data_IF_223175527004
#
_entry.id   IF_223175527004
#
_cell.length_a   1.000
_cell.length_b   1.000
_cell.length_c   1.000
_cell.angle_alpha   90.00
_cell.angle_beta   90.00
_cell.angle_gamma   90.00
#
_symmetry.space_group_name_H-M   'P 1'
#
loop_
_entity.id
_entity.type
_entity.pdbx_description
1 polymer ?
#
# COMPACT_ATOMS: atom_id res chain seq x y z
N UNK A 1 31.57 48.78 28.22
CA UNK A 1 31.27 47.55 27.35
C UNK A 1 29.86 47.24 27.18
N UNK A 2 28.80 47.63 26.80
CA UNK A 2 27.78 47.10 26.47
C UNK A 2 27.09 46.00 26.30
N UNK A 3 27.05 44.98 27.46
CA UNK A 3 26.40 43.37 26.57
C UNK A 3 24.96 43.92 26.03
N UNK A 4 25.05 43.48 25.24
CA UNK A 4 23.65 43.41 23.85
C UNK A 4 23.40 41.72 24.28
N UNK A 5 22.03 41.98 25.45
CA UNK A 5 21.79 40.19 25.00
C UNK A 5 20.70 40.30 23.48
N UNK A 6 21.18 39.26 22.94
CA UNK A 6 20.50 38.24 22.05
C UNK A 6 19.12 37.57 21.69
N UNK A 7 18.69 37.42 21.53
CA UNK A 7 17.14 36.21 21.95
C UNK A 7 18.03 35.27 20.96
N UNK A 8 17.51 33.95 21.61
CA UNK A 8 17.45 32.29 21.44
C UNK A 8 16.40 31.93 21.37
N UNK A 9 16.02 30.67 20.51
CA UNK A 9 15.11 29.76 20.90
C UNK A 9 14.94 29.00 22.03
N UNK A 10 14.46 29.74 23.16
CA UNK A 10 14.60 28.73 24.43
C UNK A 10 13.46 27.28 24.27
N UNK A 11 12.72 26.92 23.70
CA UNK A 11 11.75 26.04 23.06
C UNK A 11 10.88 26.40 21.92
N UNK A 12 11.45 24.77 21.24
CA UNK A 12 10.46 25.13 19.90
C UNK A 12 9.39 23.74 20.30
N UNK A 13 8.09 23.70 19.65
CA UNK A 13 7.47 22.63 19.32
C UNK A 13 7.26 23.02 18.22
N UNK A 14 6.93 21.56 17.73
CA UNK A 14 6.19 21.34 16.27
C UNK A 14 5.04 20.73 16.61
N UNK A 15 3.86 21.24 15.70
CA UNK A 15 2.89 20.29 15.40
C UNK A 15 2.43 19.97 14.17
N UNK A 16 2.57 18.56 13.51
CA UNK A 16 2.25 17.91 12.40
C UNK A 16 0.89 17.65 11.92
N UNK A 17 0.58 18.11 11.22
CA UNK A 17 -1.00 18.16 9.95
C UNK A 17 -0.90 16.99 8.37
N UNK A 18 -0.84 15.57 9.03
CA UNK A 18 -0.58 14.94 8.03
C UNK A 18 -1.73 14.97 7.15
N UNK A 19 -1.04 14.64 5.44
CA UNK A 19 -2.03 14.53 5.10
C UNK A 19 -3.46 13.86 5.17
N UNK A 20 -4.74 14.29 4.47
CA UNK A 20 -5.73 13.52 4.73
C UNK A 20 -6.12 12.39 4.51
N UNK A 21 -5.18 11.67 3.38
CA UNK A 21 -5.55 10.30 2.82
C UNK A 21 -4.92 9.41 3.98
N UNK A 22 -4.06 9.96 4.80
CA UNK A 22 -3.27 9.05 5.86
C UNK A 22 -4.39 8.89 6.92
N UNK A 23 -5.05 9.92 7.55
CA UNK A 23 -5.90 9.52 8.49
C UNK A 23 -5.52 9.65 9.64
N UNK A 24 -3.93 10.01 9.82
CA UNK A 24 -3.40 10.06 10.94
C UNK A 24 -3.88 11.55 11.47
N UNK A 25 -3.69 11.51 13.26
CA UNK A 25 -4.28 12.21 13.75
C UNK A 25 -3.12 13.36 13.74
N UNK A 26 -3.66 15.10 13.69
CA UNK A 26 -2.36 15.91 14.48
C UNK A 26 -1.51 15.26 15.68
N UNK A 27 0.00 15.30 15.49
CA UNK A 27 0.92 14.96 16.10
C UNK A 27 1.47 16.51 16.36
N UNK A 28 1.75 16.43 18.06
CA UNK A 28 2.58 17.61 18.42
C UNK A 28 4.01 16.85 19.20
N UNK A 29 4.93 17.65 19.07
CA UNK A 29 6.07 17.35 19.56
C UNK A 29 6.50 18.59 20.66
N UNK A 30 6.93 18.71 21.65
CA UNK A 30 7.43 19.42 22.47
C UNK A 30 9.07 19.05 22.67
N UNK A 31 10.00 20.26 23.08
CA UNK A 31 11.20 20.45 22.55
C UNK A 31 11.32 19.34 21.04
N UNK A 32 10.86 20.27 20.10
CA UNK A 32 10.96 19.21 18.89
C UNK A 32 12.32 19.66 17.98
N UNK A 33 13.43 19.97 17.14
CA UNK A 33 14.23 20.64 16.30
C UNK A 33 14.35 19.64 14.86
N UNK A 34 14.76 18.30 14.78
CA UNK A 34 14.93 18.03 13.97
C UNK A 34 13.16 17.34 12.97
N UNK A 35 12.93 17.27 11.73
CA UNK A 35 11.39 16.94 11.32
C UNK A 35 11.83 15.62 10.84
N UNK A 36 11.07 14.48 10.85
CA UNK A 36 11.14 13.71 9.67
C UNK A 36 9.42 12.91 9.97
N UNK A 37 8.45 13.88 8.57
CA UNK A 37 7.55 13.31 8.26
C UNK A 37 7.04 13.12 6.81
N UNK A 38 6.05 12.24 6.72
CA UNK A 38 5.39 11.98 5.47
C UNK A 38 5.27 13.23 4.13
N UNK A 39 5.61 13.47 3.05
CA UNK A 39 5.44 14.04 2.00
C UNK A 39 4.08 14.62 2.15
N UNK A 40 3.98 16.35 1.91
CA UNK A 40 2.90 16.80 1.97
C UNK A 40 2.05 17.13 3.26
N UNK A 41 2.90 16.56 4.64
CA UNK A 41 2.34 17.00 5.72
C UNK A 41 2.94 18.91 5.78
N UNK A 42 1.70 19.55 6.55
CA UNK A 42 1.64 20.50 7.08
C UNK A 42 2.45 20.68 8.40
N UNK A 43 3.71 21.40 8.98
CA UNK A 43 4.27 21.41 9.82
C UNK A 43 4.06 22.90 10.06
N UNK A 44 3.66 23.09 11.60
CA UNK A 44 3.52 24.05 12.07
C UNK A 44 4.74 24.29 13.40
N UNK A 45 5.34 25.64 13.51
CA UNK A 45 6.34 25.79 14.64
C UNK A 45 5.81 27.22 15.65
N UNK A 46 5.96 26.62 16.72
CA UNK A 46 5.67 27.43 17.86
C UNK A 46 7.10 27.56 18.00
N UNK A 47 7.90 29.07 18.71
CA UNK A 47 8.75 29.11 18.79
C UNK A 47 8.70 30.31 19.96
N UNK A 48 9.35 29.77 21.67
CA UNK A 48 9.40 30.38 22.20
C UNK A 48 10.94 31.36 22.72
N UNK A 49 10.81 32.36 22.31
CA UNK A 49 11.98 33.11 22.38
C UNK A 49 12.09 33.05 23.92
N UNK A 50 14.07 33.28 24.07
CA UNK A 50 14.97 33.87 25.70
C UNK A 50 14.34 35.12 25.83
N UNK A 51 13.86 36.20 25.14
CA UNK A 51 13.35 37.67 25.67
C UNK A 51 12.32 37.75 24.16
N UNK A 52 11.01 38.83 24.49
CA UNK A 52 10.60 39.17 23.80
C UNK A 52 11.53 40.09 22.96
N UNK A 53 10.90 39.80 21.18
CA UNK A 53 11.17 40.10 19.24
C UNK A 53 10.09 40.66 19.18
N UNK A 54 10.42 41.46 18.15
CA UNK A 54 9.52 41.72 17.28
C UNK A 54 9.13 41.03 16.27
N UNK A 55 9.62 39.69 15.89
CA UNK A 55 9.90 38.98 14.78
C UNK A 55 10.77 38.42 14.37
N UNK A 56 10.95 37.60 13.65
CA UNK A 56 12.30 36.70 12.94
C UNK A 56 11.64 36.01 11.74
N UNK A 57 12.68 35.20 11.14
CA UNK A 57 12.20 34.27 10.18
C UNK A 57 12.22 33.20 10.26
N UNK A 58 12.15 31.96 10.27
CA UNK A 58 12.74 30.77 9.23
C UNK A 58 13.52 30.54 7.96
N UNK A 59 14.50 30.49 7.75
CA UNK A 59 15.51 30.12 6.87
C UNK A 59 15.29 28.80 6.72
N UNK A 60 15.07 28.20 5.23
CA UNK A 60 14.73 26.98 4.43
C UNK A 60 16.09 27.05 3.66
N UNK A 61 16.51 25.42 4.23
CA UNK A 61 17.73 25.57 2.72
C UNK A 61 18.78 26.05 2.58
N UNK A 62 19.07 27.59 3.30
CA UNK A 62 20.10 28.08 2.80
C UNK A 62 19.16 29.54 2.24
N UNK A 63 18.14 29.36 1.60
CA UNK A 63 17.55 29.91 0.15
C UNK A 63 16.11 30.71 0.65
N UNK A 64 15.23 30.04 1.31
CA UNK A 64 13.81 30.39 1.24
C UNK A 64 13.70 31.17 2.81
N UNK A 65 12.66 32.09 3.07
CA UNK A 65 12.55 32.76 4.10
C UNK A 65 10.80 33.05 4.09
N UNK A 66 11.00 32.03 5.56
CA UNK A 66 9.46 32.21 6.24
C UNK A 66 9.19 33.29 7.40
N UNK A 67 8.58 34.91 7.63
CA UNK A 67 8.61 35.31 8.50
C UNK A 67 7.86 34.96 9.83
N UNK A 68 8.17 34.68 10.61
CA UNK A 68 7.80 34.54 12.14
C UNK A 68 6.30 35.52 12.29
N UNK A 69 5.29 34.81 12.99
CA UNK A 69 4.20 35.67 13.25
C UNK A 69 3.60 35.95 14.81
N UNK A 70 4.35 36.90 15.14
CA UNK A 70 4.47 37.04 16.55
C UNK A 70 2.90 36.69 17.07
N UNK A 71 2.71 36.02 18.32
CA UNK A 71 1.82 35.60 19.51
C UNK A 71 1.23 36.72 20.64
N UNK A 72 0.38 36.43 21.02
CA UNK A 72 0.18 37.76 22.19
C UNK A 72 0.82 36.84 23.20
N UNK A 73 0.82 35.60 23.71
CA UNK A 73 1.46 35.06 24.82
C UNK A 73 3.13 35.39 24.47
N UNK A 74 3.42 36.27 23.72
CA UNK A 74 4.94 36.11 23.11
C UNK A 74 6.28 34.99 22.30
N UNK A 75 5.22 34.24 21.94
CA UNK A 75 6.06 32.99 21.26
C UNK A 75 5.60 33.82 19.74
N UNK A 76 6.03 32.77 18.74
CA UNK A 76 6.50 33.16 17.36
C UNK A 76 5.63 31.95 16.44
N UNK A 77 4.91 31.88 15.66
CA UNK A 77 4.75 31.19 15.24
C UNK A 77 4.99 31.15 13.23
N UNK A 78 5.42 29.80 12.69
CA UNK A 78 5.44 29.52 10.63
C UNK A 78 4.96 28.52 10.87
N UNK A 79 4.50 28.56 9.54
CA UNK A 79 3.75 27.33 8.91
C UNK A 79 4.61 26.61 7.37
N UNK A 80 5.17 25.22 7.05
CA UNK A 80 5.52 25.30 5.71
C UNK A 80 4.87 23.81 5.54
N UNK A 81 4.79 23.65 4.27
CA UNK A 81 4.21 21.87 3.88
C UNK A 81 6.14 21.45 3.81
N UNK A 82 5.51 20.11 4.13
CA UNK A 82 7.15 19.40 3.90
C UNK A 82 6.84 18.54 2.35
N UNK A 83 7.86 19.34 1.56
CA UNK A 83 7.61 18.56 0.11
C UNK A 83 8.95 17.66 0.13
N UNK A 84 9.87 17.89 0.49
CA UNK A 84 11.57 17.36 0.19
C UNK A 84 12.42 17.72 1.41
N UNK A 85 13.16 16.93 1.18
CA UNK A 85 14.09 16.90 2.62
C UNK A 85 15.03 18.45 2.42
N UNK A 86 15.41 18.36 3.50
CA UNK A 86 16.30 19.99 3.49
C UNK A 86 16.36 20.10 5.45
N UNK A 87 16.37 21.65 5.41
CA UNK A 87 17.12 21.61 6.53
C UNK A 87 16.69 23.59 7.13
N UNK A 88 16.47 23.34 8.61
CA UNK A 88 15.91 24.85 8.52
C UNK A 88 16.67 25.62 9.52
N UNK A 89 16.78 26.86 9.93
CA UNK A 89 16.79 27.33 11.22
C UNK A 89 15.87 28.85 11.60
N UNK A 90 16.03 29.15 12.57
CA UNK A 90 15.66 30.12 13.28
C UNK A 90 16.37 31.45 13.26
N UNK A 91 15.85 32.63 12.98
CA UNK A 91 16.38 33.48 13.13
C UNK A 91 15.57 34.96 13.56
N UNK A 92 16.21 35.38 14.67
CA UNK A 92 14.83 36.34 15.32
C UNK A 92 15.37 37.69 15.63
N UNK A 93 14.59 38.92 15.15
CA UNK A 93 14.94 40.29 15.50
C UNK A 93 15.08 40.89 16.90
N UNK A 94 16.53 40.67 16.62
CA UNK A 94 17.35 41.43 17.87
C UNK A 94 16.67 43.00 18.37
N UNK A 95 16.65 43.17 19.43
CA UNK A 95 15.98 44.99 20.01
C UNK A 95 16.56 45.58 18.97
N UNK A 96 17.94 45.61 18.86
CA UNK A 96 18.23 46.62 17.58
C UNK A 96 18.05 47.04 16.59
N UNK A 97 17.31 45.63 16.27
CA UNK A 97 17.26 45.57 14.92
C UNK A 97 17.67 44.46 13.62
N UNK A 98 18.21 43.96 14.56
CA UNK A 98 19.69 43.24 13.78
C UNK A 98 18.95 41.91 13.61
N UNK A 99 19.19 40.87 12.82
CA UNK A 99 18.97 39.91 12.37
C UNK A 99 19.76 38.44 13.50
N UNK A 100 19.51 37.90 14.19
CA UNK A 100 20.51 37.32 14.64
C UNK A 100 20.47 35.73 14.48
N UNK A 101 21.03 34.61 14.16
CA UNK A 101 20.28 33.25 14.24
C UNK A 101 20.86 32.58 15.75
N UNK A 102 19.29 32.15 15.81
CA UNK A 102 18.67 31.81 16.83
C UNK A 102 18.77 30.41 17.62
N UNK A 103 18.90 29.53 17.13
CA UNK A 103 18.73 28.14 16.91
C UNK A 103 19.80 27.45 16.07
N UNK A 104 20.17 25.89 16.37
CA UNK A 104 20.79 25.38 15.40
C UNK A 104 20.47 25.27 14.37
N UNK A 105 21.05 24.84 13.18
CA UNK A 105 20.11 24.20 11.74
C UNK A 105 19.79 22.79 12.46
N UNK A 106 18.40 22.76 12.26
CA UNK A 106 17.81 21.20 12.10
C UNK A 106 17.55 20.12 10.56
N UNK A 107 17.14 19.27 10.46
CA UNK A 107 16.30 18.79 9.37
C UNK A 107 15.48 18.44 9.18
N UNK A 108 14.96 18.20 7.87
CA UNK A 108 13.88 17.92 7.32
C UNK A 108 14.08 16.54 6.77
N UNK A 109 13.40 15.66 7.06
CA UNK A 109 13.45 14.22 6.38
C UNK A 109 12.20 14.14 6.11
N UNK A 110 11.97 13.79 4.84
CA UNK A 110 10.74 13.69 4.22
C UNK A 110 10.15 12.55 3.57
N UNK A 111 9.40 11.49 3.71
CA UNK A 111 9.33 10.16 4.22
C UNK A 111 7.92 9.94 2.52
N UNK A 112 8.73 9.59 1.74
CA UNK A 112 7.56 9.04 0.42
C UNK A 112 6.42 7.65 1.36
N UNK A 113 5.45 7.77 1.50
CA UNK A 113 4.31 6.80 1.20
C UNK A 113 4.71 5.58 0.06
N UNK A 114 4.00 4.46 0.65
CA UNK A 114 5.29 3.17 -0.15
C UNK A 114 3.50 2.73 -1.29
N UNK A 115 3.72 2.08 -1.97
CA UNK A 115 3.01 1.70 -3.60
C UNK A 115 2.32 0.45 -2.23
N UNK A 116 1.18 0.09 -2.71
CA UNK A 116 0.41 -1.46 -1.86
C UNK A 116 1.25 -2.76 -2.72
N UNK A 117 1.28 -3.60 -1.00
CA UNK A 117 1.35 -4.69 -1.79
C UNK A 117 0.52 -5.65 -2.26
N UNK A 118 0.42 -6.40 -3.62
CA UNK A 118 -0.19 -7.68 -3.92
C UNK A 118 0.12 -8.61 -4.37
N UNK A 119 -0.97 -9.71 -3.93
CA UNK A 119 -0.25 -11.13 -4.23
C UNK A 119 -1.76 -11.87 -4.54
N UNK A 120 -1.41 -12.71 -4.67
CA UNK A 120 -2.49 -13.85 -5.12
C UNK A 120 -2.57 -15.21 -4.12
N UNK A 121 -3.29 -15.73 -2.57
CA UNK A 121 -3.88 -16.19 -2.16
C UNK A 121 -3.92 -17.48 -2.76
N UNK A 122 -5.14 -17.76 -3.59
CA UNK A 122 -5.52 -18.47 -4.34
C UNK A 122 -5.55 -18.67 -5.67
N UNK A 123 -5.20 -19.15 -6.72
CA UNK A 123 -3.96 -20.68 -6.76
C UNK A 123 -2.46 -20.22 -5.94
N UNK A 124 -2.58 -18.82 -6.23
CA UNK A 124 -1.06 -18.39 -6.25
C UNK A 124 0.48 -19.34 -6.85
N UNK A 125 -0.04 -19.62 -7.73
CA UNK A 125 0.54 -20.64 -9.04
C UNK A 125 0.36 -20.92 -10.65
N UNK A 126 0.71 -21.11 -11.08
CA UNK A 126 0.00 -21.34 -12.45
C UNK A 126 -0.71 -22.73 -12.60
N UNK A 127 -1.96 -23.26 -13.40
CA UNK A 127 -2.49 -24.48 -13.52
C UNK A 127 -3.21 -24.94 -14.11
N UNK A 128 -3.52 -26.19 -14.63
CA UNK A 128 -3.98 -26.67 -15.12
C UNK A 128 -5.65 -27.04 -15.52
N UNK A 129 -5.98 -26.84 -15.93
CA UNK A 129 -7.93 -26.69 -15.75
C UNK A 129 -8.44 -27.55 -17.04
N UNK A 130 -9.50 -27.90 -17.37
CA UNK A 130 -10.10 -28.15 -18.71
C UNK A 130 -11.35 -27.34 -18.76
N UNK A 131 -11.69 -26.96 -20.02
CA UNK A 131 -12.73 -26.13 -20.33
C UNK A 131 -14.37 -25.89 -19.44
N UNK A 132 -14.61 -26.31 -19.10
CA UNK A 132 -15.76 -27.01 -18.23
C UNK A 132 -15.37 -26.57 -16.93
N UNK A 133 -14.45 -26.65 -16.59
CA UNK A 133 -13.67 -26.39 -14.70
C UNK A 133 -14.53 -24.66 -14.43
N UNK A 134 -14.47 -24.22 -13.43
CA UNK A 134 -14.64 -23.17 -12.59
C UNK A 134 -13.29 -23.55 -11.70
N UNK A 135 -12.95 -22.14 -11.61
CA UNK A 135 -11.50 -21.98 -10.84
C UNK A 135 -11.66 -20.24 -10.06
N UNK A 136 -11.39 -21.05 -9.33
CA UNK A 136 -11.63 -19.57 -7.94
C UNK A 136 -9.77 -19.26 -7.56
N UNK A 137 -9.86 -17.73 -8.05
CA UNK A 137 -8.86 -16.80 -7.65
C UNK A 137 -9.16 -15.64 -6.65
N UNK A 138 -8.29 -16.30 -6.01
CA UNK A 138 -8.31 -14.63 -4.62
C UNK A 138 -7.37 -13.66 -4.23
N UNK A 139 -7.60 -12.75 -4.92
CA UNK A 139 -5.78 -11.38 -4.28
C UNK A 139 -6.45 -11.05 -2.96
N UNK A 140 -5.42 -10.42 -2.48
CA UNK A 140 -4.62 -9.95 -1.34
C UNK A 140 -4.05 -8.64 -1.48
N UNK A 141 -3.80 -7.34 -0.64
CA UNK A 141 -4.06 -6.30 -0.94
C UNK A 141 -3.05 -5.59 0.42
N UNK A 142 -2.51 -5.02 0.53
CA UNK A 142 -2.06 -4.69 1.65
C UNK A 142 -1.12 -3.39 1.60
N UNK A 143 -2.15 -2.24 2.25
CA UNK A 143 -1.36 -0.67 2.54
C UNK A 143 -1.08 -0.40 3.85
N UNK A 144 -0.06 0.87 4.03
CA UNK A 144 -0.09 1.52 5.43
C UNK A 144 -1.48 2.43 5.33
N UNK A 145 -2.03 2.98 4.52
CA UNK A 145 -2.74 4.14 4.47
C UNK A 145 -3.94 3.17 3.96
N UNK A 146 -4.39 2.26 3.21
CA UNK A 146 -5.60 1.39 3.12
C UNK A 146 -5.48 1.87 1.48
N UNK A 147 -6.16 0.83 1.53
CA UNK A 147 -6.62 0.14 0.03
C UNK A 147 -7.97 0.55 -0.61
N UNK A 148 -7.46 1.49 -1.93
CA UNK A 148 -8.44 1.84 -2.47
C UNK A 148 -9.47 0.89 -3.55
N UNK A 149 -8.58 0.11 -4.74
CA UNK A 149 -9.23 -0.62 -5.60
C UNK A 149 -8.39 -1.84 -5.54
N UNK A 150 -8.90 -2.85 -5.67
CA UNK A 150 -8.38 -4.47 -6.36
C UNK A 150 -8.98 -4.62 -7.23
N UNK A 151 -8.72 -4.83 -8.34
CA UNK A 151 -8.45 -5.72 -9.97
C UNK A 151 -8.09 -6.89 -10.07
N UNK A 152 -8.80 -7.40 -10.73
CA UNK A 152 -8.20 -8.70 -11.45
C UNK A 152 -8.09 -8.40 -12.57
N UNK A 153 -7.24 -8.57 -13.44
CA UNK A 153 -6.77 -7.87 -15.15
C UNK A 153 -6.36 -9.18 -15.70
N UNK A 154 -7.62 -9.75 -16.94
CA UNK A 154 -7.11 -11.17 -17.21
C UNK A 154 -7.31 -10.81 -18.98
N UNK A 155 -6.40 -11.44 -19.41
CA UNK A 155 -6.33 -11.34 -20.67
C UNK A 155 -6.74 -13.58 -21.43
N UNK A 156 -7.28 -13.75 -22.58
CA UNK A 156 -7.59 -15.15 -23.36
C UNK A 156 -6.44 -15.09 -24.05
N UNK A 157 -5.41 -16.21 -24.98
CA UNK A 157 -4.30 -16.40 -25.60
C UNK A 157 -4.12 -14.93 -25.90
N UNK A 158 -3.69 -14.19 -25.22
CA UNK A 158 -2.78 -13.01 -25.24
C UNK A 158 -3.90 -12.18 -26.03
N UNK A 159 -4.98 -11.73 -25.78
CA UNK A 159 -5.87 -10.80 -26.65
C UNK A 159 -6.04 -9.60 -25.31
N UNK A 160 -6.79 -8.32 -25.74
CA UNK A 160 -7.54 -7.69 -25.26
C UNK A 160 -7.49 -7.92 -23.31
N UNK A 161 -7.15 -7.21 -22.65
CA UNK A 161 -7.31 -7.16 -21.02
C UNK A 161 -8.74 -6.92 -20.85
N UNK A 162 -9.04 -7.74 -19.99
CA UNK A 162 -10.42 -7.55 -19.31
C UNK A 162 -10.53 -7.04 -17.89
N UNK A 163 -10.88 -6.38 -17.31
CA UNK A 163 -10.50 -6.19 -16.12
C UNK A 163 -11.95 -6.09 -15.45
N UNK A 164 -11.54 -6.97 -14.12
CA UNK A 164 -12.88 -7.27 -12.98
C UNK A 164 -12.68 -6.75 -11.72
N UNK A 165 -13.41 -5.67 -11.21
CA UNK A 165 -13.23 -5.01 -10.31
C UNK A 165 -13.62 -6.11 -8.82
N UNK A 166 -12.75 -5.91 -7.91
CA UNK A 166 -12.67 -6.96 -6.65
C UNK A 166 -13.34 -6.63 -6.06
N UNK A 167 -12.61 -4.97 -5.46
CA UNK A 167 -13.09 -4.08 -4.52
C UNK A 167 -12.97 -2.86 -4.85
N UNK A 168 -13.64 -1.81 -4.63
CA UNK A 168 -13.40 -0.17 -4.64
C UNK A 168 -14.18 0.12 -3.15
N UNK A 169 -13.38 0.93 -2.19
CA UNK A 169 -14.29 2.00 -1.14
C UNK A 169 -12.84 2.72 -0.78
N UNK A 170 -14.12 3.50 -0.28
CA UNK A 170 -13.22 5.06 0.73
C UNK A 170 -12.37 4.42 1.94
N UNK A 171 -13.16 3.48 2.39
CA UNK A 171 -12.86 3.25 3.87
C UNK A 171 -10.92 3.11 3.61
N UNK A 172 -10.48 3.70 4.98
CA UNK A 172 -9.09 2.68 4.94
C UNK A 172 -8.71 1.97 5.44
N UNK A 173 -9.18 0.13 4.96
CA UNK A 173 -8.91 -0.59 4.75
C UNK A 173 -7.26 -0.93 4.78
N UNK A 174 -6.38 -1.12 5.75
CA UNK A 174 -4.98 -1.32 5.18
C UNK A 174 -4.64 -2.64 4.58
N UNK A 175 -5.54 -3.68 4.68
CA UNK A 175 -5.73 -5.39 4.46
C UNK A 175 -7.24 -5.59 3.32
N UNK A 176 -6.93 -5.70 2.23
CA UNK A 176 -8.00 -6.45 1.28
C UNK A 176 -7.90 -7.86 1.04
N UNK A 177 -8.75 -8.43 0.99
CA UNK A 177 -8.96 -9.88 0.26
C UNK A 177 -10.07 -9.90 -0.56
N UNK A 178 -10.36 -10.60 -1.83
CA UNK A 178 -11.38 -10.77 -2.58
C UNK A 178 -10.85 -11.06 -3.27
N UNK A 179 -12.38 -11.78 -4.38
CA UNK A 179 -11.68 -13.21 -5.08
C UNK A 179 -12.55 -13.47 -6.45
N UNK A 180 -12.72 -13.78 -7.21
CA UNK A 180 -13.56 -14.22 -8.32
C UNK A 180 -13.52 -15.61 -8.52
N UNK A 181 -14.11 -16.38 -9.49
CA UNK A 181 -14.76 -17.68 -10.41
C UNK A 181 -14.67 -17.23 -11.49
N UNK A 182 -13.50 -17.67 -12.42
CA UNK A 182 -13.42 -18.12 -13.68
C UNK A 182 -14.57 -19.04 -13.94
N UNK A 183 -14.82 -19.14 -14.95
CA UNK A 183 -16.29 -19.88 -15.21
C UNK A 183 -16.01 -20.02 -16.80
N UNK A 184 -15.19 -21.23 -17.22
CA UNK A 184 -13.72 -21.27 -18.33
C UNK A 184 -15.04 -21.65 -19.78
N UNK A 185 -16.38 -22.03 -19.19
CA UNK A 185 -17.16 -22.32 -20.12
C UNK A 185 -17.71 -21.14 -20.78
N UNK A 186 -17.89 -20.32 -20.19
CA UNK A 186 -17.89 -18.50 -20.55
C UNK A 186 -17.72 -18.06 -21.18
N UNK A 187 -15.68 -18.15 -21.12
CA UNK A 187 -14.72 -17.72 -21.98
C UNK A 187 -15.06 -18.19 -23.27
N UNK A 188 -15.34 -19.81 -23.37
CA UNK A 188 -14.86 -19.89 -24.81
C UNK A 188 -13.95 -20.38 -24.86
N UNK A 189 -12.80 -20.83 -23.38
CA UNK A 189 -11.56 -21.41 -23.72
C UNK A 189 -11.81 -23.09 -24.59
N UNK A 190 -10.67 -23.15 -25.40
CA UNK A 190 -10.75 -24.59 -26.06
C UNK A 190 -9.55 -25.31 -25.19
N UNK A 191 -9.21 -26.51 -25.69
CA UNK A 191 -7.63 -27.33 -25.17
C UNK A 191 -6.90 -26.70 -26.40
N UNK A 192 -5.27 -26.60 -25.42
CA UNK A 192 -4.42 -25.36 -25.84
C UNK A 192 -4.47 -23.98 -25.29
N UNK A 193 -5.71 -23.62 -25.21
CA UNK A 193 -6.04 -21.98 -25.05
C UNK A 193 -5.30 -22.29 -23.10
N UNK A 194 -4.79 -20.56 -23.20
CA UNK A 194 -4.75 -20.02 -22.07
C UNK A 194 -5.14 -18.67 -21.52
N UNK A 195 -5.52 -18.60 -20.50
CA UNK A 195 -6.06 -17.29 -19.92
C UNK A 195 -4.80 -17.01 -18.55
N UNK A 196 -3.85 -15.61 -18.82
CA UNK A 196 -3.30 -15.05 -18.13
C UNK A 196 -4.27 -13.98 -17.32
N UNK A 197 -3.58 -14.25 -15.84
CA UNK A 197 -4.40 -13.24 -14.93
C UNK A 197 -3.09 -12.76 -13.97
N UNK A 198 -3.54 -11.39 -13.34
CA UNK A 198 -2.66 -10.66 -12.36
C UNK A 198 -3.82 -9.91 -11.67
N UNK A 199 -3.39 -9.18 -10.42
CA UNK A 199 -3.74 -8.32 -9.77
C UNK A 199 -3.69 -6.83 -9.77
N UNK A 200 -4.23 -6.07 -9.40
CA UNK A 200 -3.92 -4.66 -9.36
C UNK A 200 -4.55 -4.12 -8.51
N UNK A 201 -3.79 -3.34 -7.43
CA UNK A 201 -4.45 -2.72 -6.50
C UNK A 201 -4.01 -1.21 -6.58
N UNK A 202 -4.52 0.20 -6.16
CA UNK A 202 -3.98 1.54 -5.89
C UNK A 202 -4.85 1.55 -4.55
N UNK A 203 -3.71 2.76 -4.15
CA UNK A 203 -3.50 3.23 -2.40
C UNK A 203 -4.93 4.23 -2.54
N UNK A 204 -4.27 4.93 -1.38
CA UNK A 204 -5.93 6.14 -1.09
C UNK A 204 -5.19 7.02 -1.30
N UNK A 205 -4.15 7.45 -1.80
CA UNK A 205 -3.48 8.69 -1.97
C UNK A 205 -4.24 9.58 -2.92
N UNK A 206 -5.39 10.66 -2.74
CA UNK A 206 -6.07 11.13 -3.56
C UNK A 206 -4.83 12.28 -4.69
N UNK A 207 -3.68 12.60 -3.93
CA UNK A 207 -2.99 13.27 -4.72
C UNK A 207 -1.86 12.82 -5.84
N UNK A 208 -1.87 11.45 -5.82
CA UNK A 208 -0.66 10.40 -6.69
C UNK A 208 -0.92 9.25 -6.14
N UNK A 209 -2.07 8.47 -6.45
CA UNK A 209 -2.57 7.10 -6.41
C UNK A 209 -1.38 6.57 -6.77
N UNK A 210 -0.51 5.52 -6.45
CA UNK A 210 0.51 4.88 -6.43
C UNK A 210 -0.18 2.97 -6.57
N UNK A 211 0.27 2.67 -7.47
CA UNK A 211 -0.50 1.22 -8.38
C UNK A 211 0.36 0.17 -8.23
N UNK A 212 0.49 -1.00 -7.49
CA UNK A 212 1.08 -2.00 -8.00
C UNK A 212 -0.05 -3.19 -8.07
N UNK A 213 1.01 -4.03 -8.94
CA UNK A 213 0.54 -5.57 -9.64
C UNK A 213 0.66 -6.62 -8.85
N UNK A 214 0.41 -7.85 -9.11
CA UNK A 214 0.58 -9.32 -8.61
C UNK A 214 2.06 -9.96 -9.88
N UNK A 215 1.98 -11.06 -9.30
CA UNK A 215 3.03 -11.69 -9.89
C UNK A 215 1.75 -12.00 -10.97
N UNK A 216 2.28 -12.46 -12.62
CA UNK A 216 1.30 -13.08 -13.57
C UNK A 216 1.66 -14.51 -13.26
N UNK A 217 0.15 -15.17 -13.79
CA UNK A 217 -0.16 -16.55 -14.20
C UNK A 217 -0.91 -17.04 -14.70
N UNK A 218 -1.26 -18.32 -14.96
CA UNK A 218 -1.91 -18.74 -16.20
C UNK A 218 -2.49 -20.31 -15.86
N UNK A 219 -4.02 -19.38 -16.46
CA UNK A 219 -4.72 -21.22 -16.58
C UNK A 219 -4.64 -21.59 -17.88
N UNK A 220 -4.33 -22.89 -17.69
CA UNK A 220 -3.48 -23.49 -19.40
C UNK A 220 -4.56 -24.33 -19.34
N UNK A 221 -5.37 -24.53 -20.45
CA UNK A 221 -6.63 -25.22 -20.90
C UNK A 221 -6.00 -26.78 -21.50
N UNK A 222 -6.48 -28.00 -20.66
CA UNK A 222 -6.00 -29.36 -21.19
C UNK A 222 -7.48 -29.79 -21.45
N UNK A 223 -7.17 -31.26 -22.19
CA UNK A 223 -8.71 -31.89 -22.71
C UNK A 223 -8.70 -32.68 -20.75
N UNK A 224 -10.09 -32.73 -21.74
CA UNK A 224 -10.84 -33.10 -20.28
C UNK A 224 -10.51 -34.91 -20.34
N UNK A 225 -10.31 -35.09 -19.38
CA UNK A 225 -9.81 -36.77 -18.89
C UNK A 225 -11.08 -37.26 -17.98
N UNK A 226 -12.03 -38.01 -19.17
CA UNK A 226 -12.91 -38.80 -18.31
C UNK A 226 -12.09 -40.19 -18.13
N UNK A 227 -12.18 -40.39 -16.80
CA UNK A 227 -12.08 -41.27 -15.84
C UNK A 227 -12.91 -42.85 -16.27
N UNK A 228 -13.19 -43.16 -17.38
CA UNK A 228 -13.98 -44.25 -17.52
C UNK A 228 -13.56 -45.49 -15.97
N UNK A 229 -13.84 -45.44 -14.78
CA UNK A 229 -13.83 -46.85 -14.54
C UNK A 229 -14.37 -47.81 -15.16
N UNK A 230 -14.14 -48.74 -15.45
CA UNK A 230 -14.23 -50.27 -16.22
C UNK A 230 -15.46 -50.42 -14.91
N UNK A 231 -16.70 -50.28 -14.27
CA UNK A 231 -17.34 -51.33 -13.70
C UNK A 231 -16.74 -52.63 -13.96
N UNK A 232 -15.95 -54.05 -13.34
CA UNK A 232 -15.85 -55.20 -13.51
C UNK A 232 -17.37 -55.60 -13.69
N UNK A 233 -17.98 -56.03 -14.65
CA UNK A 233 -18.67 -56.53 -14.24
C UNK A 233 -18.49 -58.42 -14.08
N UNK A 234 -18.28 -58.72 -12.93
CA UNK A 234 -18.79 -60.06 -12.20
C UNK A 234 -19.41 -60.61 -13.05
N UNK A 235 -19.14 -61.19 -13.83
CA UNK A 235 -20.38 -62.56 -14.52
C UNK A 235 -19.67 -63.59 -13.43
N UNK A 236 -21.19 -63.72 -12.43
CA UNK A 236 -21.30 -64.74 -11.65
C UNK A 236 -21.80 -66.33 -12.59
N UNK A 237 -21.04 -66.93 -13.39
CA UNK A 237 -21.55 -68.36 -13.82
C UNK A 237 -21.72 -69.20 -13.41
N UNK A 238 -22.81 -69.46 -12.88
CA UNK A 238 -23.24 -70.42 -12.02
C UNK A 238 -23.68 -71.90 -13.16
N UNK A 239 -23.53 -72.99 -12.70
CA UNK A 239 -24.14 -73.74 -13.45
C UNK A 239 -23.18 -75.50 -13.60
N UNK A 240 -23.45 -75.86 -12.57
CA UNK A 240 -24.60 -77.17 -12.91
C UNK A 240 -23.98 -78.07 -13.41
N UNK A 241 -23.75 -79.39 -12.68
CA UNK A 241 -24.23 -80.72 -13.20
C UNK A 241 -23.00 -81.90 -13.66
N UNK A 242 -23.03 -83.32 -12.94
CA UNK A 242 -23.68 -84.06 -13.01
C UNK A 242 -22.70 -85.04 -13.26
N UNK A 243 -22.14 -86.09 -12.78
CA UNK A 243 -21.98 -87.75 -13.35
C UNK A 243 -21.19 -87.77 -13.22
N UNK A 244 -21.15 -89.55 -12.15
CA UNK A 244 -20.56 -90.64 -12.49
C UNK A 244 -19.52 -91.21 -12.74
N UNK A 245 -18.61 -92.05 -12.34
CA UNK A 245 -18.04 -93.11 -12.53
C UNK A 245 -16.97 -93.68 -11.94
N UNK A 246 -17.19 -94.96 -11.12
CA UNK A 246 -16.49 -95.80 -10.36
C UNK A 246 -14.98 -96.19 -11.37
N UNK A 247 -14.19 -96.73 -10.13
CA UNK A 247 -13.25 -97.89 -10.67
C UNK A 247 -11.71 -97.59 -10.51
N UNK A 248 -11.43 -98.01 -9.28
CA UNK A 248 -10.98 -99.37 -8.82
C UNK A 248 -9.58 -99.53 -8.69
N UNK A 249 -8.86 -99.72 -8.18
CA UNK A 249 -7.54 -100.86 -8.43
C UNK A 249 -6.41 -99.92 -8.95
N UNK A 250 -5.05 -99.89 -8.53
CA UNK A 250 -4.07 -101.42 -7.58
C UNK A 250 -3.21 -99.74 -6.37
#
# INVERSE_FOLDING_TARGET
>A
MKVVEVPYVQRLELEYHFPAYTGLEPQKIEDGGDIAVLRGTDVLLHIFPTMKTPGGRITLNEKDSLELTPQADGSLTASFKAERDGSYRVELKAPSGEMVVASPQYTIDVLDDQAPSVSFNRPGRDTSVSSIEEVFVEAAAQDDFGIRNLELVYSVNGGPEKVVKLFSGTSRLPEVTAGHTFYLEELGVETGDSVSYYARASDNDTSGAKTASSNLYFLRIRPFKKDFKQAQSQGGGGGGGGGGGAGQVE
#
